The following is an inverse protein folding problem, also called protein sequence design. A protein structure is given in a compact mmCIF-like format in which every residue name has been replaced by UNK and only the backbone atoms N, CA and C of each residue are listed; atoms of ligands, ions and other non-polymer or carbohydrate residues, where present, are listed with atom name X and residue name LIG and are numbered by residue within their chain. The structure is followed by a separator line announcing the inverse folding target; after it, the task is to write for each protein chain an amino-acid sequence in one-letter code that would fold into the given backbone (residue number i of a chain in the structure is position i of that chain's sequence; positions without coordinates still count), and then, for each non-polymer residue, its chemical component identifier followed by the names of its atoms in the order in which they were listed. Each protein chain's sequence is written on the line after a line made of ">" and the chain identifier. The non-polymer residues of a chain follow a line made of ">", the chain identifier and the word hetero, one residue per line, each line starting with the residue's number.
data_IF_464909588485
#
_entry.id   IF_464909588485
#
_cell.length_a   1.000
_cell.length_b   1.000
_cell.length_c   1.000
_cell.angle_alpha   90.00
_cell.angle_beta   90.00
_cell.angle_gamma   90.00
#
_symmetry.space_group_name_H-M   'P 1'
#
loop_
_entity.id
_entity.type
_entity.pdbx_description
1 polymer ?
#
# COMPACT_ATOMS: atom_id res chain seq x y z
N UNK A 1 -8.98 0.89 -8.52
CA UNK A 1 -7.37 1.03 -9.28
C UNK A 1 -6.04 1.09 -8.30
N UNK A 2 -5.32 1.30 -8.71
CA UNK A 2 -3.75 0.93 -8.03
C UNK A 2 -2.64 1.47 -8.70
N UNK A 3 -1.89 2.11 -7.36
CA UNK A 3 -1.07 3.66 -7.32
C UNK A 3 0.30 2.44 -7.02
N UNK A 4 1.23 2.59 -7.97
CA UNK A 4 2.63 2.07 -7.66
C UNK A 4 3.36 2.95 -6.59
N UNK A 5 4.16 2.61 -5.37
CA UNK A 5 5.08 3.20 -4.58
C UNK A 5 5.53 3.97 -5.35
N UNK A 6 6.65 3.48 -6.40
CA UNK A 6 7.50 4.26 -7.44
C UNK A 6 7.09 5.67 -8.07
N UNK A 7 5.49 5.41 -8.65
CA UNK A 7 4.65 6.62 -9.22
C UNK A 7 4.34 7.43 -7.69
N UNK A 8 3.88 7.24 -6.85
CA UNK A 8 3.83 8.18 -5.78
C UNK A 8 5.11 8.61 -5.40
N UNK A 9 6.02 8.26 -5.32
CA UNK A 9 7.29 9.00 -4.87
C UNK A 9 7.89 10.28 -5.93
N UNK A 10 7.45 9.83 -7.17
CA UNK A 10 7.92 11.28 -8.19
C UNK A 10 6.47 12.05 -7.96
N UNK A 11 5.13 11.56 -8.12
CA UNK A 11 3.72 12.27 -7.95
C UNK A 11 3.40 12.15 -6.21
N UNK A 12 3.49 12.51 -5.30
CA UNK A 12 2.97 12.45 -4.09
C UNK A 12 1.76 13.43 -3.72
N UNK A 13 1.55 14.08 -4.81
CA UNK A 13 -0.07 14.87 -4.72
C UNK A 13 -1.41 14.21 -4.98
N UNK A 14 -1.02 12.87 -5.26
CA UNK A 14 -1.51 11.65 -6.33
C UNK A 14 -1.96 10.91 -4.07
N UNK A 15 -1.01 11.17 -3.32
CA UNK A 15 -1.79 10.67 -1.99
C UNK A 15 -3.20 10.66 -1.63
N UNK A 16 -3.71 12.08 -2.19
CA UNK A 16 -5.12 12.65 -1.96
C UNK A 16 -6.38 12.23 -2.65
N UNK A 17 -5.40 11.22 -3.83
CA UNK A 17 -6.98 10.53 -4.38
C UNK A 17 -7.86 9.59 -3.86
N UNK A 18 -7.24 9.02 -2.90
CA UNK A 18 -8.10 8.23 -1.84
C UNK A 18 -8.36 8.59 -0.39
N UNK A 19 -9.21 8.44 0.05
CA UNK A 19 -9.52 8.23 1.74
C UNK A 19 -8.62 6.82 2.27
N UNK A 20 -8.69 5.84 1.76
CA UNK A 20 -8.74 4.45 1.87
C UNK A 20 -8.06 3.90 1.26
N UNK A 21 -7.00 2.75 1.74
CA UNK A 21 -5.77 2.00 1.13
C UNK A 21 -5.66 0.90 1.73
N UNK A 22 -5.67 0.12 0.45
CA UNK A 22 -4.94 -1.28 1.03
C UNK A 22 -3.43 -1.39 0.57
N UNK A 23 -2.41 -2.02 1.21
CA UNK A 23 -1.30 -2.05 1.00
C UNK A 23 -1.39 -3.41 -0.19
N UNK A 24 -0.86 -3.41 -1.29
CA UNK A 24 -0.32 -4.94 -1.52
C UNK A 24 1.70 -5.04 -1.78
N UNK A 25 1.81 -6.01 -1.37
CA UNK A 25 3.48 -6.36 -1.43
C UNK A 25 3.09 -7.37 -2.83
N UNK A 26 3.88 -6.56 -3.98
CA UNK A 26 4.19 -7.50 -5.34
C UNK A 26 5.72 -8.48 -5.30
N UNK A 27 6.16 -8.16 -3.97
CA UNK A 27 7.32 -9.86 -3.93
C UNK A 27 6.87 -11.02 -3.26
N UNK A 28 5.83 -10.49 -1.98
CA UNK A 28 5.07 -11.80 -1.56
C UNK A 28 3.61 -11.85 -2.70
N UNK A 29 3.60 -11.25 -3.28
CA UNK A 29 1.75 -11.29 -4.06
C UNK A 29 0.53 -11.35 -2.80
N UNK A 30 0.92 -10.52 -1.98
CA UNK A 30 -0.24 -10.76 -1.05
C UNK A 30 -0.45 -9.07 -0.36
N UNK A 31 -1.40 -8.87 0.61
CA UNK A 31 -1.92 -8.06 1.22
C UNK A 31 -1.15 -7.66 2.63
N UNK A 32 -1.08 -6.44 2.78
CA UNK A 32 -0.40 -6.26 4.49
C UNK A 32 -2.18 -6.66 5.19
N UNK A 33 -1.72 -7.20 6.93
CA UNK A 33 -2.83 -7.08 7.70
C UNK A 33 -2.84 -5.79 8.51
N UNK A 34 -4.26 -5.92 8.89
CA UNK A 34 -3.96 -4.51 10.25
C UNK A 34 -2.76 -4.89 11.05
N UNK A 35 -2.71 -3.25 11.48
CA UNK A 35 -1.34 -2.39 11.53
C UNK A 35 0.08 -2.84 11.34
N UNK A 36 0.26 -3.03 10.12
CA UNK A 36 1.10 -3.38 9.20
C UNK A 36 2.10 -5.28 9.72
N UNK A 37 1.35 -6.09 10.04
CA UNK A 37 1.83 -6.72 10.72
C UNK A 37 1.35 -8.26 10.21
N UNK A 38 2.56 -8.58 8.94
CA UNK A 38 2.27 -9.93 8.43
C UNK A 38 1.43 -9.68 7.09
N UNK A 39 1.31 -10.77 6.48
CA UNK A 39 0.76 -10.71 4.84
C UNK A 39 -0.17 -11.50 4.74
N UNK A 40 -1.45 -11.66 3.94
CA UNK A 40 -2.53 -12.35 3.70
C UNK A 40 -2.92 -12.51 1.99
N UNK A 41 -2.72 -13.50 1.70
CA UNK A 41 -3.23 -13.82 0.01
C UNK A 41 -5.00 -13.29 -0.27
N UNK A 42 -5.38 -13.10 0.85
CA UNK A 42 -7.01 -13.12 1.13
C UNK A 42 -7.56 -11.62 1.37
N UNK A 43 -7.82 -10.82 -0.10
CA UNK A 43 -8.01 -9.56 0.27
C UNK A 43 -9.08 -9.02 1.21
N UNK A 44 -9.93 -9.67 1.85
CA UNK A 44 -10.85 -9.42 2.85
C UNK A 44 -10.40 -9.62 4.58
N UNK A 45 -9.04 -10.01 4.60
CA UNK A 45 -8.13 -9.88 5.77
C UNK A 45 -7.16 -8.67 5.82
N UNK A 46 -6.92 -7.89 4.56
CA UNK A 46 -6.33 -6.85 4.38
C UNK A 46 -6.66 -5.75 5.32
N UNK A 47 -5.57 -5.07 5.72
CA UNK A 47 -5.86 -3.88 7.31
C UNK A 47 -6.27 -3.02 6.10
N UNK A 48 -7.30 -1.83 5.91
CA UNK A 48 -7.70 -1.03 5.68
C UNK A 48 -7.00 0.56 6.68
N UNK A 49 -6.12 1.18 5.43
CA UNK A 49 -5.50 2.44 6.70
C UNK A 49 -5.89 3.72 5.39
N UNK A 50 -5.62 4.64 6.09
CA UNK A 50 -5.89 6.19 5.44
C UNK A 50 -4.73 6.47 4.44
N UNK A 51 -4.63 6.54 3.62
CA UNK A 51 -3.50 6.73 2.53
C UNK A 51 -2.36 7.31 3.13
N UNK A 52 -2.24 8.48 3.43
CA UNK A 52 -0.93 8.92 4.86
C UNK A 52 -0.43 8.04 5.53
N UNK A 53 -1.16 7.31 6.24
CA UNK A 53 -0.98 5.88 7.15
C UNK A 53 0.29 5.24 6.17
N UNK A 54 -0.26 4.22 5.21
CA UNK A 54 0.09 3.38 3.92
C UNK A 54 0.71 4.24 3.76
N UNK A 55 1.22 5.37 3.57
CA UNK A 55 2.92 5.43 2.82
C UNK A 55 3.64 5.71 3.65
N UNK A 56 3.22 6.45 5.00
CA UNK A 56 4.55 6.56 6.02
C UNK A 56 4.65 5.02 6.30
N UNK A 57 4.27 3.75 6.26
CA UNK A 57 4.57 2.70 6.55
C UNK A 57 5.29 2.33 5.23
N UNK A 58 5.26 2.64 3.99
CA UNK A 58 5.77 1.94 2.92
C UNK A 58 6.82 3.12 2.38
N UNK A 59 6.62 4.27 2.64
CA UNK A 59 7.84 5.56 1.82
C UNK A 59 9.26 4.96 1.46
N UNK A 60 9.93 4.17 3.16
CA UNK A 60 11.10 3.51 3.02
C UNK A 60 11.17 2.64 2.38
N UNK A 61 10.45 1.28 1.42
CA UNK A 61 10.75 0.31 1.08
C UNK A 61 11.32 0.68 -0.42
N UNK A 62 12.03 -0.28 -0.35
CA UNK A 62 12.49 -0.35 -2.04
C UNK A 62 12.10 -1.07 -2.69
N UNK A 63 12.51 -0.77 -4.38
CA UNK A 63 11.83 -0.76 -5.57
C UNK A 63 11.44 -2.54 -5.77
N UNK A 64 12.60 -3.26 -5.13
CA UNK A 64 11.88 -4.88 -5.47
C UNK A 64 10.75 -5.30 -4.17
N UNK A 65 10.13 -4.65 -3.46
CA UNK A 65 8.80 -5.18 -2.98
C UNK A 65 7.84 -5.04 -3.80
N UNK A 66 7.84 -4.04 -4.78
CA UNK A 66 6.76 -3.91 -5.84
C UNK A 66 5.79 -2.72 -5.14
N UNK A 67 5.55 -2.40 -4.09
CA UNK A 67 4.81 -2.04 -3.19
C UNK A 67 3.33 -1.48 -3.87
N UNK A 68 2.70 -1.38 -3.56
CA UNK A 68 1.30 -0.59 -4.06
C UNK A 68 0.23 -0.23 -3.31
N UNK A 69 -0.25 0.74 -3.06
CA UNK A 69 -1.51 1.07 -2.55
C UNK A 69 -2.75 1.23 -3.37
N UNK A 70 -3.72 0.42 -3.10
CA UNK A 70 -5.25 0.05 -3.55
C UNK A 70 -6.37 0.61 -2.94
N UNK A 71 -7.37 1.48 -3.72
CA UNK A 71 -8.00 1.92 -2.85
C UNK A 71 -8.81 0.91 -2.77
N UNK A 72 -9.47 0.96 -1.15
CA UNK A 72 -10.25 0.10 -0.18
C UNK A 72 -12.35 -0.38 -0.82
#
# INVERSE_FOLDING_TARGET
>A
MKLTHQHLKKHPEKLERFDQVRIWSGEWHMWWRPDARGYTPNQSEAGVYDTIEAWACVAHCGREKKISLVAA
#
